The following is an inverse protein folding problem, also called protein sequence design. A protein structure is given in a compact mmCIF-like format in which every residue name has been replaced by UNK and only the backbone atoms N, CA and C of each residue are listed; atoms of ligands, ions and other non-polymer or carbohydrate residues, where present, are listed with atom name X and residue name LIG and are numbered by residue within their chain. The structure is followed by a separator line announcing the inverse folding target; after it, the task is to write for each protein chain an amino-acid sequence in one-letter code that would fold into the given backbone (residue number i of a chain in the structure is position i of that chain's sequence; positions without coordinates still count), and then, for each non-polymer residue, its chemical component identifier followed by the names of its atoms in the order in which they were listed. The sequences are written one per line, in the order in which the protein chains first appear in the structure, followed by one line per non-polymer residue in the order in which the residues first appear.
data_IF_818940377874
#
_entry.id   IF_818940377874
#
_cell.length_a   1.000
_cell.length_b   1.000
_cell.length_c   1.000
_cell.angle_alpha   90.00
_cell.angle_beta   90.00
_cell.angle_gamma   90.00
#
_symmetry.space_group_name_H-M   'P 1'
#
loop_
_entity.id
_entity.type
_entity.pdbx_description
1 polymer ?
#
# COMPACT_ATOMS: atom_id res chain seq x y z
N UNK A 1 64.82 -19.68 -17.07
CA UNK A 1 64.95 -19.88 -15.54
C UNK A 1 63.16 -19.45 -16.29
N UNK A 2 62.00 -20.13 -16.07
CA UNK A 2 60.97 -19.68 -16.17
C UNK A 2 60.37 -19.53 -14.67
N UNK A 3 60.05 -18.45 -13.93
CA UNK A 3 59.25 -17.87 -13.07
C UNK A 3 58.03 -18.49 -12.97
N UNK A 4 57.67 -19.44 -12.75
CA UNK A 4 55.61 -19.67 -12.90
C UNK A 4 55.19 -18.74 -11.50
N UNK A 5 54.30 -18.07 -12.21
CA UNK A 5 52.99 -16.96 -11.50
C UNK A 5 52.23 -18.33 -11.17
N UNK A 6 51.81 -18.76 -10.02
CA UNK A 6 50.78 -19.08 -9.48
C UNK A 6 49.34 -18.62 -9.19
N UNK A 7 48.56 -18.63 -10.04
CA UNK A 7 46.96 -17.66 -9.36
C UNK A 7 46.05 -18.74 -9.50
N UNK A 8 45.62 -18.41 -8.01
CA UNK A 8 45.02 -19.50 -7.28
C UNK A 8 43.58 -18.52 -7.51
N UNK A 9 43.03 -19.49 -8.61
CA UNK A 9 41.59 -18.90 -9.09
C UNK A 9 40.33 -19.26 -7.64
N UNK A 10 40.21 -18.11 -6.90
CA UNK A 10 38.84 -18.54 -5.86
C UNK A 10 37.75 -18.63 -7.04
N UNK A 11 37.27 -19.97 -7.17
CA UNK A 11 36.06 -20.23 -7.66
C UNK A 11 34.83 -20.11 -6.57
N UNK A 12 34.58 -18.76 -6.52
CA UNK A 12 33.26 -17.89 -5.69
C UNK A 12 31.81 -19.30 -6.28
N UNK A 13 31.62 -20.46 -5.64
CA UNK A 13 30.38 -20.96 -6.30
C UNK A 13 28.95 -19.77 -4.94
N UNK A 14 28.83 -19.13 -5.88
CA UNK A 14 27.73 -18.52 -5.72
C UNK A 14 26.42 -19.23 -5.57
N UNK A 15 26.22 -20.49 -4.79
CA UNK A 15 24.94 -20.87 -4.55
C UNK A 15 23.80 -19.99 -4.07
N UNK A 16 23.20 -18.88 -5.80
CA UNK A 16 22.22 -18.50 -5.47
C UNK A 16 21.08 -18.91 -5.67
N UNK A 17 20.79 -19.51 -4.60
CA UNK A 17 19.28 -20.31 -4.03
C UNK A 17 18.43 -19.14 -4.63
N UNK A 18 17.64 -19.89 -5.47
CA UNK A 18 16.79 -19.32 -6.18
C UNK A 18 15.36 -19.58 -5.19
N UNK A 19 15.44 -17.89 -4.74
CA UNK A 19 13.75 -17.88 -4.39
C UNK A 19 12.80 -18.13 -5.09
N UNK A 20 11.97 -19.07 -4.92
CA UNK A 20 10.82 -19.77 -5.54
C UNK A 20 10.16 -18.07 -6.01
N UNK A 21 9.93 -17.33 -6.94
CA UNK A 21 9.06 -16.95 -7.18
C UNK A 21 7.72 -17.35 -7.60
N UNK A 22 6.84 -16.91 -6.82
CA UNK A 22 5.61 -17.39 -6.51
C UNK A 22 5.08 -16.31 -7.73
N UNK A 23 5.05 -16.32 -9.03
CA UNK A 23 4.06 -16.04 -10.16
C UNK A 23 2.82 -16.41 -9.38
N UNK A 24 2.64 -15.10 -8.63
CA UNK A 24 1.27 -15.09 -8.59
C UNK A 24 0.29 -14.18 -9.47
N UNK A 25 -0.63 -14.63 -10.20
CA UNK A 25 -1.48 -14.12 -11.24
C UNK A 25 -1.28 -12.89 -11.35
N UNK A 26 0.00 -12.67 -12.49
CA UNK A 26 -0.33 -11.30 -12.57
C UNK A 26 -0.93 -10.05 -13.20
N UNK A 27 -2.29 -10.81 -13.54
CA UNK A 27 -2.90 -10.28 -14.36
C UNK A 27 -3.89 -9.69 -13.39
N UNK A 28 -4.40 -9.91 -12.43
CA UNK A 28 -6.10 -9.48 -11.47
C UNK A 28 -5.65 -8.86 -9.97
N UNK A 29 -6.21 -7.81 -9.59
CA UNK A 29 -6.82 -8.15 -8.16
C UNK A 29 -6.88 -8.71 -7.25
N UNK A 30 -6.04 -8.88 -6.61
CA UNK A 30 -7.00 -9.49 -5.29
C UNK A 30 -6.72 -8.94 -4.48
N UNK A 31 -8.38 -9.13 -3.64
CA UNK A 31 -8.52 -7.93 -2.92
C UNK A 31 -8.72 -8.77 -1.37
N UNK A 32 -8.46 -8.03 -0.26
CA UNK A 32 -8.45 -8.12 0.87
C UNK A 32 -9.86 -7.59 1.58
N UNK A 33 -10.07 -8.34 2.64
CA UNK A 33 -11.00 -7.92 3.70
C UNK A 33 -10.92 -7.89 5.00
N UNK A 34 -9.63 -7.41 5.22
CA UNK A 34 -9.06 -7.43 6.95
C UNK A 34 -8.28 -6.72 6.57
N UNK A 35 -8.43 -5.55 7.64
CA UNK A 35 -6.97 -4.62 8.53
C UNK A 35 -5.45 -4.97 8.55
N UNK A 36 -5.41 -6.23 9.21
CA UNK A 36 -4.46 -7.23 9.62
C UNK A 36 -3.46 -7.75 7.86
N UNK A 37 -4.16 -7.50 6.52
CA UNK A 37 -4.14 -7.65 4.92
C UNK A 37 -3.28 -6.51 4.97
N UNK A 38 -3.11 -5.70 5.78
CA UNK A 38 -2.81 -3.97 5.44
C UNK A 38 -0.81 -4.39 5.43
N UNK A 39 -0.56 -4.42 4.54
CA UNK A 39 1.60 -4.31 4.43
C UNK A 39 1.86 -3.56 6.06
N UNK A 40 2.53 -3.69 6.74
CA UNK A 40 2.99 -3.05 7.91
C UNK A 40 4.13 -1.59 7.10
N UNK A 41 4.60 -1.66 6.13
CA UNK A 41 5.10 -1.14 5.69
C UNK A 41 4.07 0.44 4.93
N UNK A 42 3.31 -0.17 4.12
CA UNK A 42 2.16 0.47 3.79
C UNK A 42 1.18 1.39 5.16
N UNK A 43 1.02 0.79 5.92
CA UNK A 43 0.56 1.10 7.73
C UNK A 43 1.71 2.63 7.87
N UNK A 44 2.70 2.17 8.17
CA UNK A 44 3.76 3.52 8.31
C UNK A 44 4.01 4.40 7.69
N UNK A 45 3.75 4.27 6.25
CA UNK A 45 3.92 5.42 5.23
C UNK A 45 2.99 6.00 5.43
N UNK A 46 2.15 5.50 5.44
CA UNK A 46 0.44 6.55 5.69
C UNK A 46 0.62 6.97 6.82
N UNK A 47 0.67 6.52 7.63
CA UNK A 47 0.63 7.32 9.26
C UNK A 47 2.14 8.36 9.46
N UNK A 48 3.21 8.20 8.77
CA UNK A 48 3.89 9.20 8.18
C UNK A 48 3.77 10.17 7.32
N UNK A 49 2.87 10.27 6.28
CA UNK A 49 2.27 11.25 5.25
C UNK A 49 1.35 11.95 5.84
N UNK A 50 0.45 11.74 6.91
CA UNK A 50 -0.79 12.40 7.54
C UNK A 50 -0.24 12.91 9.26
N UNK A 51 0.73 12.67 10.02
CA UNK A 51 1.77 12.74 10.60
C UNK A 51 0.44 12.38 11.61
N UNK A 52 0.05 11.45 12.05
CA UNK A 52 -0.89 10.80 12.72
C UNK A 52 -1.16 9.26 12.91
N UNK A 53 -2.06 8.93 14.01
CA UNK A 53 -2.42 7.36 13.74
C UNK A 53 -3.50 7.01 12.88
N UNK A 54 -3.42 5.59 12.38
CA UNK A 54 -3.70 5.06 11.05
C UNK A 54 -4.81 3.70 12.14
N UNK A 55 -5.61 4.34 13.19
CA UNK A 55 -6.89 3.38 13.51
C UNK A 55 -8.08 3.13 12.82
N UNK A 56 -7.97 1.80 12.14
CA UNK A 56 -8.80 1.25 11.00
C UNK A 56 -10.27 -0.08 11.76
N UNK A 57 -10.52 0.15 11.04
CA UNK A 57 -11.85 -0.90 11.23
C UNK A 57 -12.18 -1.61 10.07
N UNK A 58 -12.18 -3.00 9.95
CA UNK A 58 -12.71 -4.04 8.61
C UNK A 58 -14.03 -3.38 7.81
N UNK A 59 -13.66 -3.44 6.61
CA UNK A 59 -15.09 -3.13 6.09
C UNK A 59 -16.35 -3.67 6.72
N UNK A 60 -17.27 -2.56 6.32
CA UNK A 60 -18.59 -3.37 7.36
C UNK A 60 -18.11 -3.18 8.87
N UNK A 61 -17.27 -2.83 9.27
CA UNK A 61 -17.59 -3.37 10.54
C UNK A 61 -18.00 -1.91 11.42
N UNK A 62 -18.33 -1.91 12.46
CA UNK A 62 -18.46 -0.52 13.34
C UNK A 62 -17.12 0.85 13.86
N UNK A 63 -17.90 1.77 13.17
CA UNK A 63 -16.74 2.89 13.16
C UNK A 63 -16.85 3.89 13.62
N UNK A 64 -16.29 4.52 14.27
CA UNK A 64 -16.89 6.06 15.05
C UNK A 64 -16.49 7.28 13.67
N UNK A 65 -17.84 7.37 13.25
CA UNK A 65 -17.61 8.12 12.31
C UNK A 65 -17.41 10.02 12.65
N UNK A 66 -17.79 10.29 13.84
CA UNK A 66 -17.60 11.68 13.98
C UNK A 66 -16.60 12.32 14.84
N UNK A 67 -15.99 13.26 14.81
CA UNK A 67 -14.77 13.90 15.41
C UNK A 67 -14.85 13.63 17.52
N UNK A 68 -15.94 13.54 18.06
CA UNK A 68 -16.49 13.33 19.36
C UNK A 68 -15.88 11.35 19.61
N UNK A 69 -14.69 11.64 19.29
CA UNK A 69 -14.20 9.63 20.27
C UNK A 69 -14.75 9.49 21.34
N UNK A 70 -16.28 9.02 21.21
CA UNK A 70 -17.25 8.52 22.53
C UNK A 70 -16.48 7.22 22.93
N UNK A 71 -16.26 6.40 21.95
CA UNK A 71 -15.83 4.87 21.94
C UNK A 71 -14.91 4.55 21.78
N UNK A 72 -14.15 3.40 22.39
CA UNK A 72 -13.07 2.63 21.48
C UNK A 72 -12.75 2.19 20.24
N UNK A 73 -14.12 2.76 18.92
CA UNK A 73 -13.73 2.25 17.87
C UNK A 73 -12.81 2.85 17.23
N UNK A 74 -12.47 1.86 16.09
CA UNK A 74 -11.78 2.79 15.21
C UNK A 74 -12.49 3.97 14.71
N UNK A 75 -11.78 4.80 13.98
CA UNK A 75 -12.32 6.68 13.42
C UNK A 75 -12.33 6.06 12.02
N UNK A 76 -11.42 5.19 11.04
CA UNK A 76 -11.64 4.88 9.40
C UNK A 76 -11.69 3.88 9.17
N UNK A 77 -12.97 3.39 8.13
CA UNK A 77 -13.30 1.98 7.95
C UNK A 77 -12.57 1.99 6.32
N UNK A 78 -12.08 0.26 6.63
CA UNK A 78 -11.19 0.38 5.34
C UNK A 78 -12.52 -0.11 4.15
N UNK A 79 -12.12 0.68 3.00
CA UNK A 79 -13.22 0.62 2.02
C UNK A 79 -12.22 -0.55 0.91
N UNK A 80 -11.40 -0.32 0.60
CA UNK A 80 -10.61 -0.93 -0.21
C UNK A 80 -9.23 -1.56 0.39
N UNK A 81 -9.13 -2.70 -0.03
CA UNK A 81 -7.51 -3.49 0.04
C UNK A 81 -7.37 -4.56 -0.93
N UNK A 82 -5.93 -3.96 -2.24
CA UNK A 82 -6.27 -5.03 -3.09
C UNK A 82 -4.39 -5.00 -3.70
N UNK A 83 -4.36 -6.27 -4.02
CA UNK A 83 -2.92 -6.29 -4.70
C UNK A 83 -3.00 -6.62 -6.12
N UNK A 84 -1.78 -6.40 -6.71
CA UNK A 84 -1.89 -6.89 -8.21
C UNK A 84 -0.23 -6.81 -8.69
N UNK A 85 0.75 -7.81 -8.67
CA UNK A 85 2.07 -8.18 -8.73
C UNK A 85 2.09 -7.32 -7.08
N UNK A 86 3.21 -6.19 -7.56
CA UNK A 86 3.76 -5.20 -6.47
C UNK A 86 3.09 -4.09 -6.07
N UNK A 87 2.01 -3.68 -6.71
CA UNK A 87 1.16 -2.91 -6.71
C UNK A 87 0.23 -3.21 -5.38
N UNK A 88 0.23 -2.33 -4.48
CA UNK A 88 -0.87 -2.35 -3.41
C UNK A 88 -1.88 -0.78 -4.11
N UNK A 89 -3.21 -1.50 -3.79
CA UNK A 89 -3.96 -0.22 -3.25
C UNK A 89 -4.59 -0.19 -1.95
N UNK A 90 -4.91 0.84 -1.38
CA UNK A 90 -5.51 0.89 -0.48
C UNK A 90 -6.42 2.29 -0.42
N UNK A 91 -8.00 2.37 0.15
CA UNK A 91 -8.78 3.10 0.40
C UNK A 91 -9.76 3.19 1.53
N UNK A 92 -9.68 4.58 2.28
CA UNK A 92 -10.44 4.06 3.72
C UNK A 92 -11.70 5.85 3.65
N UNK A 93 -12.56 5.60 4.51
CA UNK A 93 -12.95 6.68 4.75
C UNK A 93 -12.23 7.55 6.08
N UNK A 94 -11.73 8.66 5.79
CA UNK A 94 -11.37 9.60 6.39
C UNK A 94 -12.54 10.38 7.34
N UNK A 95 -12.70 10.26 8.80
CA UNK A 95 -14.35 10.65 9.08
C UNK A 95 -13.59 12.00 9.78
N UNK A 96 -14.17 13.15 10.60
CA UNK A 96 -14.17 14.38 11.10
C UNK A 96 -14.97 15.05 10.47
N UNK A 97 -14.36 16.39 10.45
CA UNK A 97 -15.04 17.75 9.76
C UNK A 97 -14.82 17.04 8.17
N UNK A 98 -15.42 16.99 7.73
CA UNK A 98 -16.38 16.35 6.36
C UNK A 98 -15.46 15.42 6.11
N UNK A 99 -16.83 14.47 5.79
CA UNK A 99 -16.40 12.95 5.35
C UNK A 99 -16.21 12.90 4.06
N UNK A 100 -14.59 12.06 3.77
CA UNK A 100 -14.08 11.91 2.05
C UNK A 100 -13.48 10.80 2.61
N UNK A 101 -13.04 10.15 1.18
CA UNK A 101 -12.44 8.89 0.70
C UNK A 101 -11.06 9.33 0.63
N UNK A 102 -10.05 9.01 1.19
CA UNK A 102 -8.70 8.55 0.91
C UNK A 102 -8.47 7.42 0.14
N UNK A 103 -7.35 7.66 -0.74
CA UNK A 103 -6.76 6.41 -2.12
C UNK A 103 -5.37 6.14 -1.63
N UNK A 104 -4.76 5.11 -1.57
CA UNK A 104 -2.96 5.22 -1.78
C UNK A 104 -3.04 4.20 -2.49
N UNK A 105 -2.22 4.75 -3.04
CA UNK A 105 -1.40 3.77 -4.14
C UNK A 105 0.07 3.60 -4.02
N UNK A 106 0.89 2.19 -3.86
CA UNK A 106 1.99 2.22 -3.89
C UNK A 106 2.91 0.86 -4.29
N UNK A 107 3.92 0.84 -4.90
CA UNK A 107 4.68 -0.34 -4.94
C UNK A 107 5.44 -1.03 -3.81
N UNK A 108 5.03 -2.35 -3.49
CA UNK A 108 6.05 -2.59 -2.49
C UNK A 108 6.70 -3.98 -2.59
N UNK A 109 7.78 -3.86 -2.68
CA UNK A 109 9.00 -4.77 -3.05
C UNK A 109 9.53 -5.34 -1.83
N UNK A 110 9.59 -6.43 -1.36
CA UNK A 110 10.56 -6.54 -0.42
C UNK A 110 9.95 -6.39 1.15
N UNK A 111 11.00 -5.56 0.98
CA UNK A 111 11.54 -4.48 2.66
C UNK A 111 11.03 -2.73 1.67
N UNK A 112 10.92 -2.59 0.82
CA UNK A 112 10.92 -1.24 0.16
C UNK A 112 9.34 -0.55 -0.24
N UNK A 113 9.26 0.34 -0.14
CA UNK A 113 7.86 1.11 -0.54
C UNK A 113 8.63 1.81 -1.62
N UNK A 114 7.95 1.82 -2.74
CA UNK A 114 7.98 3.40 -3.67
C UNK A 114 6.77 3.67 -4.29
N UNK A 115 6.63 4.77 -4.90
CA UNK A 115 5.32 4.95 -5.95
C UNK A 115 4.50 5.71 -5.07
N UNK A 116 4.47 5.49 -4.02
CA UNK A 116 3.86 6.25 -2.75
C UNK A 116 2.85 7.45 -3.50
N UNK A 117 1.57 7.11 -3.41
CA UNK A 117 0.60 8.44 -3.89
C UNK A 117 -0.75 8.62 -3.11
N UNK A 118 -0.93 9.59 -3.27
CA UNK A 118 -2.29 9.70 -1.97
C UNK A 118 -3.43 10.51 -3.06
N UNK A 119 -4.76 9.78 -3.21
CA UNK A 119 -5.73 10.89 -3.78
C UNK A 119 -6.71 11.10 -2.98
N UNK A 120 -7.71 12.08 -2.80
CA UNK A 120 -8.78 12.40 -2.07
C UNK A 120 -9.80 12.77 -3.15
N UNK A 121 -10.94 12.23 -2.34
CA UNK A 121 -12.63 12.47 -3.05
C UNK A 121 -13.45 12.69 -2.42
N UNK A 122 -14.44 13.25 -2.77
CA UNK A 122 -15.84 12.93 -1.98
C UNK A 122 -17.04 11.72 -2.16
N UNK A 123 -16.32 11.36 -3.11
CA UNK A 123 -17.25 10.24 -3.69
C UNK A 123 -16.47 8.57 -3.17
N UNK A 124 -17.74 8.04 -3.32
CA UNK A 124 -17.03 6.29 -2.77
C UNK A 124 -15.78 5.82 -3.49
N UNK A 125 -15.12 4.96 -3.00
CA UNK A 125 -13.94 4.27 -3.20
C UNK A 125 -13.70 3.11 -3.16
N UNK A 126 -14.46 1.94 -3.37
CA UNK A 126 -14.45 0.61 -2.80
C UNK A 126 -14.40 -0.74 -3.73
N UNK A 127 -14.05 -0.19 -4.70
CA UNK A 127 -13.49 -1.26 -5.70
C UNK A 127 -12.64 -0.86 -6.88
N UNK A 128 -11.49 -1.63 -7.27
CA UNK A 128 -10.89 -1.37 -8.52
C UNK A 128 -11.14 -1.12 -9.77
N UNK A 129 -12.24 -1.23 -10.48
CA UNK A 129 -12.85 -0.65 -11.53
C UNK A 129 -13.41 0.99 -11.65
N UNK A 130 -14.02 1.17 -10.43
CA UNK A 130 -14.43 2.63 -10.58
C UNK A 130 -13.32 3.53 -10.13
N UNK A 131 -12.19 2.96 -9.45
CA UNK A 131 -11.17 3.93 -9.24
C UNK A 131 -10.25 4.13 -10.49
N UNK A 132 -10.39 2.84 -11.33
CA UNK A 132 -9.17 2.99 -12.78
C UNK A 132 -10.12 3.48 -13.32
N UNK A 133 -11.29 4.32 -13.90
CA UNK A 133 -12.07 4.53 -14.23
C UNK A 133 -12.08 6.35 -14.12
N UNK A 134 -12.05 6.17 -12.23
CA UNK A 134 -11.75 7.79 -12.33
C UNK A 134 -10.50 8.85 -12.15
N UNK A 135 -9.08 7.61 -11.60
CA UNK A 135 -8.13 7.87 -12.62
C UNK A 135 -8.00 8.32 -14.11
N UNK A 136 -8.33 7.86 -14.97
CA UNK A 136 -8.40 7.87 -16.42
C UNK A 136 -8.85 9.01 -16.46
N UNK A 137 -10.14 9.31 -15.84
CA UNK A 137 -11.45 10.33 -16.38
C UNK A 137 -10.80 11.81 -15.99
N UNK A 138 -9.50 11.66 -14.37
CA UNK A 138 -9.08 12.84 -14.13
C UNK A 138 -9.40 13.47 -13.24
N UNK A 139 -10.71 11.99 -12.54
CA UNK A 139 -11.54 12.59 -11.55
C UNK A 139 -10.92 12.31 -10.38
N UNK A 140 -9.55 12.11 -9.90
CA UNK A 140 -9.28 11.36 -9.04
C UNK A 140 -7.58 11.24 -9.54
N UNK A 141 -7.37 12.78 -8.52
CA UNK A 141 -5.99 13.32 -8.68
C UNK A 141 -4.92 12.81 -7.58
N UNK A 142 -3.78 12.50 -8.12
CA UNK A 142 -2.44 12.16 -6.68
C UNK A 142 -2.31 13.98 -6.40
N UNK A 143 -2.18 13.41 -5.16
CA UNK A 143 -1.19 15.09 -4.67
C UNK A 143 0.16 15.34 -4.64
N UNK A 144 0.72 15.97 -4.74
CA UNK A 144 2.23 15.85 -4.75
C UNK A 144 2.40 15.58 -3.63
N UNK A 145 3.28 14.80 -3.19
CA UNK A 145 3.95 14.31 -2.06
C UNK A 145 4.10 15.28 -1.27
N UNK A 146 3.84 15.39 0.05
CA UNK A 146 4.61 16.83 0.70
C UNK A 146 6.16 16.61 0.27
N UNK A 147 6.48 17.73 0.37
CA UNK A 147 8.05 17.91 0.30
C UNK A 147 8.61 17.67 1.40
N UNK A 148 9.82 16.47 1.72
CA UNK A 148 10.36 16.84 2.81
C UNK A 148 10.91 18.37 3.95
#
# INVERSE_FOLDING_TARGET
MQKGLFILVFIVISCSKKEKTTTGNDGEWTTYTTTDSIPELLRQKVMAYYHGDLDMANPGAPYNATDMRTDSLPTRPLMLLAKKGDEWRMSYVQGGYGKYYVYVQATIQKKAISDFKVAESRTLLDNNDTIDKRIKNHQLEFKNSPAK
#
